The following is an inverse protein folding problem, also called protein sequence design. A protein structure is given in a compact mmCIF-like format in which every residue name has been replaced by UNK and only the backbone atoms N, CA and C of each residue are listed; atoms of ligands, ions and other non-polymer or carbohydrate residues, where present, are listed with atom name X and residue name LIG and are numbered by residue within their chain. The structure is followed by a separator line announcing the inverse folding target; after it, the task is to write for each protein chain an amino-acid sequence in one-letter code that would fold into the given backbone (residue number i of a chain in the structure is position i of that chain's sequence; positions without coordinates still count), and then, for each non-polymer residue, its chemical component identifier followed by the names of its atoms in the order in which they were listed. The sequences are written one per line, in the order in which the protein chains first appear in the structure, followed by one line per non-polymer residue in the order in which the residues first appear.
data_IF_417222701892
#
_entry.id   IF_417222701892
#
_cell.length_a   1.000
_cell.length_b   1.000
_cell.length_c   1.000
_cell.angle_alpha   90.00
_cell.angle_beta   90.00
_cell.angle_gamma   90.00
#
_symmetry.space_group_name_H-M   'P 1'
#
loop_
_entity.id
_entity.type
_entity.pdbx_description
1 polymer ?
#
# COMPACT_ATOMS: atom_id res chain seq x y z
N UNK A 1 -5.25 30.60 3.71
CA UNK A 1 -5.59 30.10 2.85
C UNK A 1 -4.81 28.53 2.63
N UNK A 2 -5.56 27.48 2.78
CA UNK A 2 -5.61 25.88 2.91
C UNK A 2 -4.52 25.01 1.63
N UNK A 3 -3.14 25.05 2.61
CA UNK A 3 -2.70 23.46 2.08
C UNK A 3 -2.81 22.69 0.96
N UNK A 4 -2.19 23.28 -0.04
CA UNK A 4 -2.34 22.73 -1.37
C UNK A 4 -1.25 21.40 -1.13
N UNK A 5 -1.20 20.88 -0.70
CA UNK A 5 -0.36 18.98 -0.48
C UNK A 5 -0.74 18.67 -1.76
N UNK A 6 0.51 18.70 -2.77
CA UNK A 6 0.46 17.87 -3.86
C UNK A 6 0.39 16.26 -3.92
N UNK A 7 -1.33 15.90 -3.94
CA UNK A 7 -1.88 14.83 -3.80
C UNK A 7 -1.31 14.05 -4.60
N UNK A 8 0.09 13.35 -4.81
CA UNK A 8 0.55 12.31 -5.16
C UNK A 8 -0.50 11.14 -5.58
N UNK A 9 -1.81 11.02 -7.08
CA UNK A 9 -2.58 10.29 -7.15
C UNK A 9 -1.58 9.08 -7.20
N UNK A 10 -1.41 8.32 -6.47
CA UNK A 10 -1.08 6.91 -6.39
C UNK A 10 -2.18 5.94 -7.33
N UNK A 11 -1.48 4.85 -8.29
CA UNK A 11 -3.32 4.19 -8.37
C UNK A 11 -2.86 2.37 -8.49
N UNK A 12 -3.58 2.16 -7.97
CA UNK A 12 -3.58 0.65 -7.22
C UNK A 12 -3.18 -0.49 -8.57
N UNK A 13 -2.01 -0.78 -8.21
CA UNK A 13 -1.37 -2.00 -9.35
C UNK A 13 -2.54 -3.21 -9.63
N UNK A 14 -3.37 -3.09 -8.58
CA UNK A 14 -4.22 -4.63 -9.16
C UNK A 14 -5.97 -4.05 -9.13
N UNK A 15 -6.52 -2.99 -9.23
CA UNK A 15 -7.65 -2.21 -9.68
C UNK A 15 -7.38 -0.78 -10.50
N UNK A 16 -6.34 -0.57 -10.87
CA UNK A 16 -6.29 0.65 -11.68
C UNK A 16 -6.59 1.97 -10.57
N UNK A 17 -7.10 1.69 -9.60
CA UNK A 17 -7.62 2.77 -8.88
C UNK A 17 -6.85 3.71 -8.23
N UNK A 18 -7.68 5.16 -7.90
CA UNK A 18 -7.22 5.88 -7.21
C UNK A 18 -6.96 5.99 -5.81
N UNK A 19 -5.56 5.75 -5.21
CA UNK A 19 -5.33 5.46 -4.10
C UNK A 19 -5.62 6.82 -2.90
N UNK A 20 -6.04 7.22 -2.07
CA UNK A 20 -5.35 8.21 -0.78
C UNK A 20 -4.30 8.79 -0.55
N UNK A 21 -3.22 9.60 -0.52
CA UNK A 21 -2.10 10.22 -0.41
C UNK A 21 -2.50 11.19 0.88
N UNK A 22 -1.75 11.58 1.68
CA UNK A 22 -0.16 11.49 1.61
C UNK A 22 0.71 9.99 2.34
N UNK A 23 -0.03 9.32 2.64
CA UNK A 23 0.65 7.78 3.37
C UNK A 23 -0.12 6.78 2.15
N UNK A 24 -0.30 6.69 1.14
CA UNK A 24 -0.09 6.02 0.24
C UNK A 24 -0.81 4.79 -0.31
N UNK A 25 -0.58 3.97 0.94
CA UNK A 25 -0.85 2.87 1.29
C UNK A 25 -2.36 2.00 1.40
N UNK A 26 -3.45 2.49 1.07
CA UNK A 26 -4.65 2.23 1.17
C UNK A 26 -5.62 2.79 0.00
N UNK A 27 -6.09 1.55 -0.90
CA UNK A 27 -7.03 1.80 -2.07
C UNK A 27 -9.00 1.40 -1.37
N UNK A 28 -9.15 2.33 -1.88
CA UNK A 28 -10.33 2.23 -1.28
C UNK A 28 -11.49 1.22 -1.90
N UNK A 29 -11.34 1.44 -3.38
CA UNK A 29 -11.89 0.22 -4.47
C UNK A 29 -11.56 -1.25 -3.52
N UNK A 30 -10.88 -1.61 -4.15
CA UNK A 30 -10.00 -2.92 -3.61
C UNK A 30 -10.09 -2.74 -1.34
N UNK A 31 -10.27 -2.03 -0.82
CA UNK A 31 -9.80 -2.16 0.37
C UNK A 31 -8.74 -2.80 1.22
N UNK A 32 -7.47 -2.39 0.18
CA UNK A 32 -6.36 -3.45 -0.05
C UNK A 32 -5.67 -2.17 0.64
N UNK A 33 -4.55 -2.76 1.67
CA UNK A 33 -3.39 -1.77 1.84
C UNK A 33 -2.57 -2.04 1.37
N UNK A 34 -1.52 -1.38 1.22
CA UNK A 34 -0.54 -1.91 -0.11
C UNK A 34 0.78 -1.16 1.16
N UNK A 35 1.76 -2.25 1.14
CA UNK A 35 3.06 -1.53 2.23
C UNK A 35 4.28 -1.59 1.54
N UNK A 36 4.96 -1.31 1.47
CA UNK A 36 6.85 -1.94 0.95
C UNK A 36 7.42 -2.56 1.75
N UNK A 37 7.69 -3.63 1.22
CA UNK A 37 8.52 -4.73 1.86
C UNK A 37 10.03 -4.11 2.28
N UNK A 38 10.25 -4.20 3.53
CA UNK A 38 11.51 -3.43 4.01
C UNK A 38 12.89 -4.35 3.21
N UNK A 39 12.74 -5.67 2.93
CA UNK A 39 13.76 -6.46 2.29
C UNK A 39 13.58 -6.22 0.78
N UNK A 40 13.15 -6.24 -0.05
CA UNK A 40 12.49 -5.91 -1.53
C UNK A 40 12.07 -4.53 -2.39
N UNK A 41 11.64 -3.68 -1.21
CA UNK A 41 10.95 -2.40 -1.38
C UNK A 41 9.79 -2.34 -2.36
N UNK A 42 9.38 -3.94 -3.19
CA UNK A 42 8.06 -4.05 -3.52
C UNK A 42 6.96 -3.74 -3.23
N UNK A 43 5.78 -3.03 -3.22
CA UNK A 43 4.53 -2.85 -3.07
C UNK A 43 3.93 -4.58 -2.63
N UNK A 44 3.33 -4.51 -1.53
CA UNK A 44 2.49 -5.71 -0.86
C UNK A 44 1.40 -5.26 -0.16
N UNK A 45 0.67 -6.38 -0.44
CA UNK A 45 -0.53 -6.11 -0.07
C UNK A 45 -0.81 -6.53 1.46
N UNK A 46 -1.08 -6.05 2.59
CA UNK A 46 -0.90 -5.95 4.02
C UNK A 46 -2.11 -7.46 4.21
N UNK A 47 -3.07 -7.67 3.49
CA UNK A 47 -3.84 -8.63 3.41
C UNK A 47 -2.95 -9.86 3.47
N UNK A 48 -1.79 -10.62 2.57
CA UNK A 48 -0.96 -11.07 2.73
C UNK A 48 0.11 -11.27 3.73
N UNK A 49 0.06 -12.23 4.25
CA UNK A 49 1.34 -12.78 5.58
C UNK A 49 2.73 -12.81 5.13
N UNK A 50 3.01 -12.86 3.54
CA UNK A 50 3.96 -13.21 3.04
C UNK A 50 4.42 -12.52 2.47
N UNK A 51 5.62 -11.35 1.77
CA UNK A 51 5.66 -11.10 0.30
C UNK A 51 5.82 -11.91 -0.90
N UNK A 52 4.86 -11.52 -1.98
CA UNK A 52 4.61 -12.93 -3.06
C UNK A 52 6.22 -13.04 -3.88
N UNK A 53 6.67 -11.39 -3.79
CA UNK A 53 8.38 -11.45 -4.71
C UNK A 53 9.47 -11.55 -3.89
N UNK A 54 9.60 -11.54 -2.89
CA UNK A 54 10.71 -12.12 -2.01
C UNK A 54 10.75 -13.51 -1.14
N UNK A 55 9.24 -13.72 -0.55
CA UNK A 55 8.90 -14.77 0.39
C UNK A 55 9.10 -13.90 1.65
N UNK A 56 9.30 -12.58 2.37
CA UNK A 56 9.54 -12.02 3.20
C UNK A 56 8.48 -12.00 4.27
N UNK A 57 8.22 -12.77 5.54
CA UNK A 57 7.58 -12.81 6.31
C UNK A 57 6.98 -11.47 6.80
N UNK A 58 5.68 -10.88 6.65
CA UNK A 58 4.77 -9.76 7.13
C UNK A 58 3.70 -9.58 7.92
N UNK A 59 3.94 -9.86 9.35
CA UNK A 59 2.94 -10.11 10.21
C UNK A 59 2.61 -8.62 10.68
N UNK A 60 1.35 -9.24 10.00
CA UNK A 60 -0.05 -8.32 10.20
C UNK A 60 -0.41 -8.51 12.51
N UNK A 61 0.40 -7.54 12.92
CA UNK A 61 0.25 -7.39 14.53
C UNK A 61 -1.10 -7.70 14.74
N UNK A 62 -1.95 -8.31 15.05
CA UNK A 62 -3.22 -8.70 15.72
C UNK A 62 -2.59 -9.50 17.19
N UNK A 63 -2.27 -8.78 18.09
CA UNK A 63 -2.20 -8.51 19.41
C UNK A 63 -3.05 -7.62 20.30
#
# INVERSE_FOLDING_TARGET
MAEQGEKKRLFCPYCDEEMMAPDGAHCQACGVTVFYCPKCRKPVPRDKRECPYCGAEIKEKND
#
